data_IF_376300906816
#
_entry.id   IF_376300906816
#
_cell.length_a   1.000
_cell.length_b   1.000
_cell.length_c   1.000
_cell.angle_alpha   90.00
_cell.angle_beta   90.00
_cell.angle_gamma   90.00
#
_symmetry.space_group_name_H-M   'P 1'
#
loop_
_entity.id
_entity.type
_entity.pdbx_description
1 polymer ?
#
# COMPACT_ATOMS: atom_id res chain seq x y z
N UNK A 1 -13.34 -22.31 -13.97
CA UNK A 1 -13.90 -21.41 -12.89
C UNK A 1 -13.20 -21.76 -11.41
N UNK A 2 -12.76 -23.38 -11.38
CA UNK A 2 -12.72 -23.90 -9.82
C UNK A 2 -10.94 -22.34 -9.54
N UNK A 3 -10.00 -22.14 -10.55
CA UNK A 3 -8.95 -21.13 -9.96
C UNK A 3 -10.26 -19.66 -9.60
N UNK A 4 -11.32 -19.67 -9.84
CA UNK A 4 -11.71 -18.26 -8.74
C UNK A 4 -12.51 -18.94 -7.82
N UNK A 5 -12.55 -20.04 -7.41
CA UNK A 5 -12.82 -20.78 -6.32
C UNK A 5 -11.87 -20.66 -5.11
N UNK A 6 -10.47 -21.36 -5.69
CA UNK A 6 -9.63 -21.11 -4.94
C UNK A 6 -8.92 -19.91 -4.76
N UNK A 7 -9.44 -18.61 -5.39
CA UNK A 7 -8.58 -17.56 -4.98
C UNK A 7 -9.47 -16.65 -4.30
N UNK A 8 -11.01 -17.18 -4.31
CA UNK A 8 -11.83 -16.29 -3.66
C UNK A 8 -11.78 -16.83 -1.61
N UNK A 9 -11.70 -18.51 -2.12
CA UNK A 9 -11.25 -19.16 -0.81
C UNK A 9 -10.23 -18.30 -0.24
N UNK A 10 -9.26 -18.78 -0.56
CA UNK A 10 -8.19 -17.70 -0.19
C UNK A 10 -7.89 -16.46 0.32
N UNK A 11 -8.63 -15.75 -0.54
CA UNK A 11 -8.78 -14.69 0.08
C UNK A 11 -9.87 -14.06 1.24
N UNK A 12 -10.71 -14.93 1.36
CA UNK A 12 -11.86 -15.14 2.20
C UNK A 12 -11.33 -15.65 4.02
N UNK A 13 -10.02 -16.46 3.92
CA UNK A 13 -9.21 -17.12 4.85
C UNK A 13 -9.81 -18.68 5.31
N UNK A 14 -11.48 -18.75 4.48
CA UNK A 14 -11.86 -20.33 4.33
C UNK A 14 -10.80 -21.20 3.97
N UNK A 15 -9.83 -20.98 2.68
CA UNK A 15 -9.18 -22.11 1.97
C UNK A 15 -9.62 -22.60 0.84
N UNK A 16 -9.00 -23.49 0.73
CA UNK A 16 -9.71 -24.82 -0.52
C UNK A 16 -10.75 -25.50 0.38
N UNK A 17 -10.84 -25.80 1.34
CA UNK A 17 -11.57 -27.16 2.27
C UNK A 17 -12.73 -26.06 2.48
N UNK A 18 -12.85 -25.16 3.11
CA UNK A 18 -14.17 -24.40 3.65
C UNK A 18 -14.66 -23.69 2.11
N UNK A 19 -13.61 -23.66 1.15
CA UNK A 19 -14.88 -23.02 -0.33
C UNK A 19 -15.40 -24.39 -0.93
N UNK A 20 -14.74 -25.60 -0.45
CA UNK A 20 -15.27 -26.60 -1.21
C UNK A 20 -16.76 -27.27 -0.49
N UNK A 21 -17.16 -26.27 0.90
CA UNK A 21 -18.43 -26.69 2.01
C UNK A 21 -19.13 -25.78 1.63
N UNK A 22 -19.45 -24.76 1.21
CA UNK A 22 -20.09 -23.53 0.43
C UNK A 22 -20.21 -23.50 -0.49
N UNK A 23 -20.00 -24.47 -1.87
CA UNK A 23 -19.72 -24.30 -3.34
C UNK A 23 -20.01 -25.67 -3.97
N UNK A 24 -20.12 -25.66 -5.21
CA UNK A 24 -20.55 -26.88 -6.04
C UNK A 24 -19.36 -26.83 -6.65
N UNK A 25 -17.94 -27.00 -5.71
CA UNK A 25 -16.85 -27.67 -5.82
C UNK A 25 -16.33 -28.49 -5.11
N UNK A 26 -15.47 -30.04 -5.52
CA UNK A 26 -15.33 -30.78 -4.66
C UNK A 26 -13.61 -30.19 -3.89
N UNK A 27 -13.29 -30.81 -2.71
CA UNK A 27 -12.47 -30.62 -2.27
C UNK A 27 -10.93 -30.87 -3.39
N UNK A 28 -11.20 -32.32 -3.47
CA UNK A 28 -9.68 -32.54 -4.44
C UNK A 28 -9.58 -32.28 -5.38
N UNK A 29 -11.08 -31.74 -6.52
CA UNK A 29 -10.57 -30.81 -7.31
C UNK A 29 -9.92 -29.44 -7.31
N UNK A 30 -9.99 -28.93 -5.97
CA UNK A 30 -9.51 -27.76 -5.77
C UNK A 30 -8.08 -27.88 -5.22
N UNK A 31 -7.75 -28.42 -4.51
CA UNK A 31 -6.72 -28.89 -4.40
C UNK A 31 -5.47 -29.33 -5.54
N UNK A 32 -5.98 -29.94 -6.35
CA UNK A 32 -5.16 -30.25 -7.14
C UNK A 32 -4.59 -29.68 -8.23
N UNK A 33 -6.16 -28.36 -8.33
CA UNK A 33 -5.69 -26.98 -9.52
C UNK A 33 -4.81 -26.04 -8.29
N UNK A 34 -5.25 -26.18 -7.33
CA UNK A 34 -4.07 -24.83 -5.80
C UNK A 34 -2.65 -25.27 -6.17
N UNK A 35 -2.12 -26.75 -6.52
CA UNK A 35 -1.06 -27.18 -6.34
C UNK A 35 -0.38 -26.84 -7.55
N UNK A 36 -0.89 -27.02 -8.98
CA UNK A 36 -0.54 -27.25 -10.34
C UNK A 36 -0.69 -25.29 -11.24
N UNK A 37 -1.45 -24.82 -10.40
CA UNK A 37 -1.77 -23.46 -11.06
C UNK A 37 -1.46 -22.10 -9.85
N UNK A 38 -1.83 -21.90 -8.86
CA UNK A 38 -1.66 -21.12 -7.51
C UNK A 38 0.24 -20.52 -7.73
N UNK A 39 0.84 -19.54 -7.88
CA UNK A 39 2.34 -19.67 -7.49
C UNK A 39 1.92 -18.01 -7.05
N UNK A 40 3.18 -17.35 -6.44
CA UNK A 40 3.54 -15.87 -5.90
C UNK A 40 3.55 -15.53 -7.13
N UNK A 41 4.26 -15.67 -7.95
CA UNK A 41 4.74 -14.73 -9.79
C UNK A 41 3.37 -14.64 -10.29
N UNK A 42 2.30 -15.48 -10.18
CA UNK A 42 1.47 -15.47 -11.00
C UNK A 42 0.01 -14.72 -10.19
N UNK A 43 0.04 -14.56 -9.04
CA UNK A 43 -0.86 -13.79 -8.27
C UNK A 43 0.12 -12.64 -8.38
N UNK A 44 1.11 -12.24 -8.38
CA UNK A 44 1.68 -10.54 -8.45
C UNK A 44 1.47 -10.50 -10.00
N UNK A 45 1.44 -11.14 -11.18
CA UNK A 45 1.51 -10.63 -12.34
C UNK A 45 -0.26 -10.47 -12.98
N UNK A 46 -1.13 -11.06 -12.53
CA UNK A 46 -2.70 -11.05 -12.07
C UNK A 46 -3.11 -9.93 -11.01
N UNK A 47 -2.43 -9.15 -10.43
CA UNK A 47 -2.33 -8.10 -9.44
C UNK A 47 -2.21 -6.68 -10.45
N UNK A 48 -1.04 -6.59 -11.03
CA UNK A 48 -0.61 -5.81 -11.96
C UNK A 48 -1.75 -5.48 -12.97
N UNK A 49 -1.98 -6.80 -13.82
CA UNK A 49 -2.94 -6.52 -14.56
C UNK A 49 -4.04 -6.05 -14.45
N UNK A 50 -5.03 -6.45 -12.75
CA UNK A 50 -5.59 -5.57 -12.36
C UNK A 50 -5.68 -3.79 -12.36
N UNK A 51 -4.17 -3.83 -11.57
CA UNK A 51 -4.22 -2.67 -11.51
C UNK A 51 -3.87 -1.65 -12.58
N UNK A 52 -2.89 -2.35 -13.62
CA UNK A 52 -2.90 -1.20 -14.65
C UNK A 52 -4.38 -1.47 -15.48
N UNK A 53 -5.04 -2.24 -15.41
CA UNK A 53 -6.38 -1.67 -15.83
C UNK A 53 -7.21 -0.70 -15.19
N UNK A 54 -6.94 -0.63 -14.05
CA UNK A 54 -7.71 0.12 -12.86
C UNK A 54 -6.99 1.13 -13.42
N UNK A 55 -5.62 1.47 -13.82
CA UNK A 55 -5.09 2.62 -13.66
C UNK A 55 -5.60 3.50 -15.55
N UNK A 56 -6.03 2.91 -16.48
CA UNK A 56 -6.37 3.19 -17.85
C UNK A 56 -7.69 3.54 -17.27
N UNK A 57 -8.48 3.45 -16.41
CA UNK A 57 -10.17 3.79 -16.65
C UNK A 57 -10.11 5.93 -16.22
N UNK A 58 -11.04 6.29 -17.25
CA UNK A 58 -11.58 7.68 -17.06
C UNK A 58 -10.72 8.18 -15.82
N UNK A 59 -11.66 7.76 -14.80
CA UNK A 59 -11.99 7.99 -13.00
C UNK A 59 -10.58 8.37 -12.40
N UNK A 60 -9.62 7.36 -13.03
CA UNK A 60 -8.48 7.40 -12.11
C UNK A 60 -7.70 8.32 -11.66
N UNK A 61 -7.57 9.21 -12.77
CA UNK A 61 -6.94 10.74 -12.46
C UNK A 61 -7.15 11.51 -11.70
N UNK A 62 -8.80 11.44 -11.36
CA UNK A 62 -9.66 11.84 -9.83
C UNK A 62 -9.02 12.12 -8.98
N UNK A 63 -8.58 10.43 -8.71
CA UNK A 63 -8.13 9.84 -7.56
C UNK A 63 -6.79 10.19 -6.85
N UNK A 64 -5.78 11.09 -7.69
CA UNK A 64 -4.97 11.92 -7.32
C UNK A 64 -5.51 13.07 -6.14
N UNK A 65 -4.46 13.43 -5.59
CA UNK A 65 -4.51 14.15 -4.14
C UNK A 65 -4.43 15.65 -4.92
N UNK A 66 -3.29 15.89 -5.69
CA UNK A 66 -3.06 16.52 -6.21
C UNK A 66 -2.88 16.26 -7.70
N UNK A 67 -2.80 17.09 -8.78
CA UNK A 67 -2.99 17.07 -9.83
C UNK A 67 -1.61 16.12 -10.64
N UNK A 68 -1.87 15.20 -11.28
CA UNK A 68 -0.41 14.40 -11.71
C UNK A 68 0.30 14.13 -10.98
N UNK A 69 0.30 13.79 -9.44
CA UNK A 69 0.62 13.05 -8.66
C UNK A 69 0.37 12.47 -8.35
N UNK A 70 0.91 11.03 -8.07
CA UNK A 70 0.46 9.11 -7.48
C UNK A 70 1.05 9.59 -6.34
N UNK A 71 0.13 9.75 -5.50
CA UNK A 71 0.52 9.74 -3.92
C UNK A 71 0.24 8.46 -3.23
N UNK A 72 1.43 7.64 -3.09
CA UNK A 72 1.17 6.46 -2.50
C UNK A 72 1.45 6.57 -0.90
N UNK A 73 0.89 5.16 0.20
CA UNK A 73 0.74 5.22 1.00
C UNK A 73 1.57 3.58 1.62
N UNK A 74 2.44 3.66 2.55
CA UNK A 74 2.84 2.66 3.24
C UNK A 74 2.65 1.94 4.31
N UNK A 75 1.45 1.17 4.62
CA UNK A 75 1.16 0.43 6.26
C UNK A 75 1.34 -0.99 6.50
N UNK A 76 2.00 -1.89 7.69
CA UNK A 76 1.51 -2.65 8.14
C UNK A 76 0.45 -3.36 8.59
N UNK A 77 -0.68 -4.15 7.92
CA UNK A 77 -1.33 -4.57 9.02
C UNK A 77 -0.91 -5.95 9.97
N UNK A 78 -0.98 -6.55 10.89
CA UNK A 78 -0.64 -7.65 11.89
C UNK A 78 -2.14 -8.47 11.58
N UNK A 79 -1.31 -9.75 11.11
CA UNK A 79 -2.49 -10.93 11.38
C UNK A 79 -2.28 -12.12 12.05
N UNK A 80 -2.89 -12.70 12.97
CA UNK A 80 -2.63 -13.87 14.03
C UNK A 80 -3.26 -15.13 12.76
N UNK A 81 -1.51 -15.77 13.33
CA UNK A 81 -1.50 -17.17 12.94
C UNK A 81 -1.20 -18.49 13.73
N UNK A 82 -1.89 -19.42 13.43
CA UNK A 82 -1.96 -20.17 14.42
C UNK A 82 -1.07 -21.61 14.62
N UNK A 83 -0.49 -21.80 13.28
CA UNK A 83 1.01 -22.34 13.07
C UNK A 83 2.02 -21.44 13.28
N UNK A 84 3.39 -22.31 14.22
CA UNK A 84 4.57 -21.32 14.03
C UNK A 84 5.05 -21.91 12.41
N UNK A 85 5.56 -20.54 11.69
CA UNK A 85 6.23 -20.89 10.46
C UNK A 85 7.89 -19.99 11.08
N UNK A 86 8.47 -19.81 9.68
CA UNK A 86 9.38 -19.26 10.32
C UNK A 86 9.64 -16.90 9.85
N UNK A 87 8.64 -16.77 9.66
CA UNK A 87 7.81 -15.54 9.76
C UNK A 87 6.73 -15.41 10.88
N UNK A 88 6.10 -16.01 11.64
CA UNK A 88 5.30 -16.10 12.91
C UNK A 88 6.06 -15.47 14.12
N UNK A 89 5.52 -14.74 14.47
CA UNK A 89 6.49 -14.22 15.74
C UNK A 89 5.29 -13.68 17.00
N UNK A 90 5.41 -14.46 18.05
CA UNK A 90 4.61 -13.57 19.12
C UNK A 90 4.74 -11.83 19.51
N UNK A 91 3.37 -11.75 19.78
CA UNK A 91 3.68 -10.37 20.38
C UNK A 91 2.22 -9.76 21.24
N UNK A 92 2.98 -10.14 22.43
CA UNK A 92 2.24 -9.22 23.51
C UNK A 92 1.01 -8.07 23.38
N UNK A 93 1.86 -7.07 22.21
CA UNK A 93 1.01 -5.85 21.76
C UNK A 93 -0.32 -6.16 20.91
N UNK A 94 0.35 -7.16 19.47
CA UNK A 94 -0.54 -7.49 18.59
C UNK A 94 -1.51 -8.29 18.73
N UNK A 95 -1.23 -9.67 19.32
CA UNK A 95 -1.63 -10.88 19.13
C UNK A 95 -1.79 -11.33 20.65
N UNK A 96 -1.76 -10.44 21.52
CA UNK A 96 -1.91 -11.41 23.17
C UNK A 96 -0.51 -12.66 23.09
N UNK A 97 -0.78 -13.76 23.76
CA UNK A 97 -0.52 -14.76 23.85
C UNK A 97 -0.22 -15.73 22.62
N UNK A 98 -0.50 -15.00 21.46
CA UNK A 98 -0.90 -15.49 20.38
C UNK A 98 0.65 -14.94 19.22
N UNK A 99 0.48 -15.52 18.36
CA UNK A 99 1.41 -15.15 17.46
C UNK A 99 1.14 -15.11 15.81
N UNK A 100 2.06 -14.08 15.01
CA UNK A 100 1.52 -13.84 13.80
C UNK A 100 2.45 -12.90 12.42
N UNK A 101 2.11 -12.86 11.87
CA UNK A 101 2.82 -11.74 10.60
C UNK A 101 2.40 -10.65 10.21
N UNK A 102 2.92 -9.54 9.95
CA UNK A 102 2.84 -7.97 9.16
C UNK A 102 2.83 -8.09 7.72
N UNK A 103 2.04 -8.02 6.97
CA UNK A 103 1.67 -7.86 6.07
C UNK A 103 1.86 -6.34 5.36
N UNK A 104 3.04 -5.68 4.83
CA UNK A 104 2.95 -4.34 4.57
C UNK A 104 2.14 -3.97 3.15
N UNK A 105 1.62 -3.13 3.00
CA UNK A 105 0.78 -2.83 1.42
C UNK A 105 1.51 -1.58 1.10
N UNK A 106 1.68 -1.52 -0.20
CA UNK A 106 1.90 0.27 -0.94
C UNK A 106 0.81 -0.18 -1.52
N UNK A 107 -0.31 1.40 -1.01
CA UNK A 107 -1.59 1.87 -1.81
C UNK A 107 -1.07 2.91 -2.44
N UNK A 108 -1.53 3.15 -3.79
CA UNK A 108 -1.14 4.24 -4.65
C UNK A 108 -2.80 4.44 -4.95
N UNK A 109 -3.23 5.73 -4.50
CA UNK A 109 -4.48 6.08 -4.84
C UNK A 109 -5.61 5.43 -4.22
N UNK A 110 -6.13 4.10 -4.72
CA UNK A 110 -6.79 2.76 -3.93
C UNK A 110 -6.83 1.66 -4.34
N UNK A 111 -5.70 1.43 -5.22
CA UNK A 111 -5.30 0.29 -5.54
C UNK A 111 -3.65 -0.40 -4.56
N UNK A 112 -3.90 -1.40 -4.34
CA UNK A 112 -2.69 -2.15 -3.44
C UNK A 112 -1.83 -2.64 -4.57
N UNK A 113 -0.83 -2.04 -5.00
CA UNK A 113 0.28 -2.17 -6.09
C UNK A 113 1.17 -3.04 -5.40
N UNK A 114 1.59 -3.23 -4.29
CA UNK A 114 2.23 -3.77 -4.30
C UNK A 114 1.95 -4.03 -2.35
N UNK A 115 3.00 -5.46 -2.38
CA UNK A 115 2.87 -6.19 -0.74
C UNK A 115 3.71 -6.96 0.01
N UNK A 116 4.09 -7.25 0.83
CA UNK A 116 4.83 -8.31 1.25
C UNK A 116 4.90 -8.64 2.95
N UNK A 117 4.86 -9.56 3.09
CA UNK A 117 4.55 -10.66 4.43
C UNK A 117 6.05 -10.15 4.90
N UNK A 118 6.23 -10.11 6.41
CA UNK A 118 7.50 -9.92 7.21
C UNK A 118 6.74 -10.38 8.33
N UNK A 119 8.06 -10.76 9.15
CA UNK A 119 8.00 -10.86 10.34
C UNK A 119 7.45 -10.15 11.76
N UNK A 120 6.57 -10.49 12.19
CA UNK A 120 5.97 -9.16 13.16
C UNK A 120 6.71 -8.33 14.00
N UNK A 121 7.70 -9.02 14.58
CA UNK A 121 8.95 -8.62 14.94
C UNK A 121 10.45 -7.34 14.13
N UNK A 122 9.82 -7.36 12.74
CA UNK A 122 10.21 -6.64 12.01
C UNK A 122 10.29 -5.66 11.49
N UNK A 123 10.89 -4.55 11.70
CA UNK A 123 10.72 -3.58 11.80
C UNK A 123 10.09 -2.53 10.59
N UNK A 124 9.00 -2.46 9.95
CA UNK A 124 8.53 -2.03 8.75
C UNK A 124 9.01 -0.82 8.08
N UNK A 125 9.90 0.14 8.59
CA UNK A 125 10.57 1.12 8.40
C UNK A 125 11.67 0.59 7.16
N UNK A 126 12.22 -0.49 7.53
CA UNK A 126 13.36 -1.07 6.85
C UNK A 126 12.58 -1.74 5.19
N UNK A 127 11.72 -2.33 5.07
CA UNK A 127 10.90 -2.54 3.70
C UNK A 127 10.69 -1.88 2.73
N UNK A 128 10.43 -0.11 3.40
CA UNK A 128 9.48 0.67 2.61
C UNK A 128 10.29 0.86 0.73
N UNK A 129 11.48 0.99 1.16
CA UNK A 129 12.46 0.80 -0.52
C UNK A 129 12.19 -0.40 -1.05
N UNK A 130 12.23 -1.13 -0.59
CA UNK A 130 12.25 -2.16 -1.03
C UNK A 130 10.71 -3.04 -1.77
N UNK A 131 9.72 -2.02 -0.64
CA UNK A 131 8.69 -2.80 -1.16
C UNK A 131 7.95 -1.84 -2.58
N UNK A 132 8.79 -0.18 -2.55
CA UNK A 132 8.64 0.65 -3.73
C UNK A 132 9.50 0.18 -4.85
N UNK A 133 10.89 -0.39 -4.62
CA UNK A 133 11.26 -0.68 -6.00
C UNK A 133 10.77 -2.23 -6.82
N UNK A 134 9.80 -2.86 -5.99
CA UNK A 134 9.74 -4.21 -5.89
C UNK A 134 8.23 -3.88 -6.93
N UNK A 135 7.55 -3.30 -6.97
CA UNK A 135 6.23 -2.81 -7.54
C UNK A 135 6.25 -2.79 -9.25
N UNK A 136 5.96 -4.04 -9.71
CA UNK A 136 6.29 -4.01 -11.63
C UNK A 136 5.05 -3.61 -12.12
N UNK A 137 3.88 -2.72 -11.62
CA UNK A 137 2.64 -2.24 -11.84
C UNK A 137 2.64 -1.13 -12.70
N UNK A 138 2.34 -0.70 -13.78
CA UNK A 138 2.74 0.43 -14.27
C UNK A 138 2.50 1.84 -13.75
N UNK A 139 1.71 2.27 -12.19
CA UNK A 139 1.32 2.77 -11.33
C UNK A 139 2.43 3.48 -10.61
N UNK A 140 3.58 4.55 -10.31
CA UNK A 140 4.56 4.97 -10.02
C UNK A 140 4.09 5.73 -9.20
N UNK A 141 4.44 5.89 -7.73
CA UNK A 141 4.13 6.54 -7.43
C UNK A 141 5.57 7.88 -7.52
N UNK A 142 5.03 8.91 -6.80
CA UNK A 142 5.97 10.28 -6.80
C UNK A 142 6.41 10.57 -5.50
N UNK A 143 4.88 10.49 -4.29
CA UNK A 143 5.10 10.57 -3.04
C UNK A 143 4.44 9.74 -2.17
N UNK A 144 5.50 9.28 -0.91
CA UNK A 144 4.97 8.00 -0.33
C UNK A 144 4.91 8.68 1.26
N UNK A 145 3.77 8.65 1.65
CA UNK A 145 3.31 8.53 3.17
C UNK A 145 3.42 7.19 4.08
N UNK A 146 4.03 7.15 5.29
CA UNK A 146 3.86 6.24 6.13
C UNK A 146 3.44 7.05 7.67
N UNK A 147 3.15 6.26 8.29
CA UNK A 147 2.93 6.73 9.94
C UNK A 147 4.39 6.82 10.61
N UNK A 148 4.77 7.51 11.49
CA UNK A 148 5.31 7.29 12.68
C UNK A 148 6.75 6.22 12.40
N UNK A 149 5.99 5.07 12.90
CA UNK A 149 6.35 3.82 12.80
C UNK A 149 7.28 3.98 11.71
N UNK A 150 6.50 3.85 10.55
CA UNK A 150 7.49 3.77 9.18
C UNK A 150 9.10 4.40 8.83
N UNK A 151 9.04 5.65 10.10
CA UNK A 151 10.69 6.08 9.80
C UNK A 151 11.63 5.72 10.03
N UNK A 152 12.42 5.65 9.64
CA UNK A 152 13.93 5.44 10.14
C UNK A 152 15.07 6.66 9.91
N UNK A 153 16.09 6.10 10.14
CA UNK A 153 17.14 7.34 10.13
C UNK A 153 17.72 7.41 8.21
N UNK A 154 17.33 6.48 7.38
CA UNK A 154 17.47 6.77 6.09
C UNK A 154 16.81 6.42 5.23
N UNK A 155 15.34 6.95 5.34
CA UNK A 155 14.40 6.65 4.58
C UNK A 155 14.64 7.94 3.38
N UNK A 156 14.57 9.14 4.21
CA UNK A 156 14.62 10.21 3.72
C UNK A 156 15.84 10.29 2.56
N UNK A 157 16.80 10.13 2.69
CA UNK A 157 18.00 9.96 2.03
C UNK A 157 17.93 8.89 0.87
N UNK A 158 17.45 7.88 1.40
CA UNK A 158 17.34 6.39 0.90
C UNK A 158 16.13 6.86 -0.87
N UNK A 159 14.64 7.75 -0.25
CA UNK A 159 13.68 7.85 -1.35
C UNK A 159 14.09 8.92 -2.28
N UNK A 160 15.01 10.20 -1.61
CA UNK A 160 15.68 11.02 -1.99
C UNK A 160 15.91 10.93 -3.63
N UNK A 161 17.56 9.99 -3.19
CA UNK A 161 18.14 9.28 -4.52
C UNK A 161 17.51 9.05 -5.48
N UNK A 162 16.43 8.42 -5.02
CA UNK A 162 15.49 7.70 -6.26
C UNK A 162 14.34 8.67 -7.31
N UNK A 163 13.96 9.73 -6.44
CA UNK A 163 13.44 10.74 -6.92
C UNK A 163 12.00 10.52 -5.84
N UNK A 164 11.90 9.95 -5.39
CA UNK A 164 10.56 9.84 -4.81
C UNK A 164 10.58 11.04 -3.68
N UNK A 165 8.98 11.68 -3.22
CA UNK A 165 9.11 12.77 -1.80
C UNK A 165 8.77 11.31 -0.76
N UNK A 166 9.52 11.73 0.43
CA UNK A 166 9.46 10.80 1.59
C UNK A 166 8.34 12.07 2.24
N UNK A 167 7.26 11.31 2.94
CA UNK A 167 5.95 12.59 3.56
C UNK A 167 5.30 11.69 4.29
N UNK A 168 6.55 11.45 5.49
CA UNK A 168 5.87 10.89 6.70
C UNK A 168 4.98 11.70 7.86
N UNK A 169 3.87 11.14 8.47
CA UNK A 169 2.93 11.89 9.63
C UNK A 169 3.58 11.61 11.02
N UNK A 170 4.55 12.12 11.18
CA UNK A 170 4.40 12.01 12.29
C UNK A 170 3.28 12.43 13.55
N UNK A 171 3.55 11.50 14.41
CA UNK A 171 2.10 11.53 15.83
C UNK A 171 2.55 12.83 16.32
N UNK A 172 3.83 12.82 16.64
CA UNK A 172 4.37 14.19 17.61
C UNK A 172 5.34 15.32 17.02
N UNK A 173 4.31 15.97 16.05
CA UNK A 173 4.89 16.29 14.83
C UNK A 173 6.38 17.62 16.27
N UNK A 174 5.61 18.31 16.94
CA UNK A 174 6.34 19.59 18.02
C UNK A 174 7.73 18.68 18.57
N UNK A 175 7.26 17.21 18.91
CA UNK A 175 8.81 16.84 19.55
C UNK A 175 9.70 16.29 18.33
N UNK A 176 9.08 16.38 16.61
CA UNK A 176 10.27 16.03 16.14
C UNK A 176 10.52 17.32 15.42
N UNK A 177 10.28 17.93 15.43
CA UNK A 177 10.31 19.89 15.07
C UNK A 177 11.59 20.15 16.24
N UNK A 178 11.05 20.11 17.66
CA UNK A 178 11.87 20.22 18.55
C UNK A 178 13.30 19.51 18.33
N UNK A 179 13.02 18.13 17.93
CA UNK A 179 14.43 17.22 17.68
C UNK A 179 15.45 18.10 16.65
N UNK A 180 15.01 18.58 15.87
CA UNK A 180 15.96 19.20 14.77
C UNK A 180 16.03 20.75 14.64
N UNK A 181 15.07 21.72 15.23
CA UNK A 181 15.22 23.05 15.18
C UNK A 181 15.49 23.45 16.63
N UNK A 182 16.40 24.67 16.96
CA UNK A 182 15.69 25.57 18.09
C UNK A 182 14.78 26.58 17.40
N UNK A 183 13.59 26.58 18.35
CA UNK A 183 12.48 27.72 17.72
C UNK A 183 12.58 28.93 19.17
N UNK A 184 12.73 29.69 18.33
CA UNK A 184 12.79 31.33 19.10
C UNK A 184 11.87 31.97 18.80
N UNK A 185 11.38 32.58 19.34
CA UNK A 185 10.10 33.93 19.35
C UNK A 185 11.08 35.44 19.56
N UNK A 186 11.14 36.48 18.53
CA UNK A 186 11.56 37.67 19.11
C UNK A 186 10.36 38.28 19.46
N UNK A 187 11.20 39.87 19.67
CA UNK A 187 10.52 40.90 21.05
C UNK A 187 9.08 41.18 19.94
N UNK A 188 9.34 40.78 18.79
CA UNK A 188 7.86 41.33 17.64
C UNK A 188 6.92 40.12 17.41
N UNK A 189 6.99 38.70 18.22
CA UNK A 189 6.25 37.28 17.97
C UNK A 189 6.80 36.89 16.93
N UNK A 190 7.89 36.94 16.05
CA UNK A 190 7.98 36.13 14.94
C UNK A 190 8.62 35.01 15.06
N UNK A 191 8.65 34.17 14.76
CA UNK A 191 9.11 32.99 14.87
C UNK A 191 10.91 32.82 14.18
N UNK A 192 11.56 32.24 14.97
CA UNK A 192 12.98 32.04 14.17
C UNK A 192 13.03 30.24 14.35
N UNK A 193 13.29 29.80 13.34
CA UNK A 193 13.64 28.29 13.00
C UNK A 193 15.17 28.43 12.80
N UNK A 194 16.12 27.42 13.80
CA UNK A 194 17.61 27.71 12.98
C UNK A 194 17.88 25.92 13.41
N UNK A 195 18.61 25.01 12.53
CA UNK A 195 19.01 23.61 12.93
C UNK A 195 19.93 23.91 14.27
N UNK A 196 19.50 22.64 15.11
CA UNK A 196 20.18 22.91 16.45
C UNK A 196 21.85 22.40 16.47
N UNK A 197 21.51 21.97 15.43
CA UNK A 197 23.20 21.07 14.77
C UNK A 197 23.28 21.73 13.12
N UNK A 198 24.38 22.48 12.52
CA UNK A 198 24.81 22.46 11.37
C UNK A 198 24.65 20.99 10.66
N UNK A 199 23.85 21.30 9.08
CA UNK A 199 23.82 20.25 8.37
C UNK A 199 25.38 20.08 7.97
N UNK A 200 26.48 18.99 7.85
CA UNK A 200 27.67 18.81 7.46
C UNK A 200 28.31 18.43 6.10
N UNK A 201 27.68 19.08 5.32
CA UNK A 201 27.54 19.27 4.17
C UNK A 201 28.74 18.50 3.48
N UNK A 202 30.07 19.33 3.77
CA UNK A 202 31.47 18.36 3.66
C UNK A 202 31.67 16.95 3.63
N UNK A 203 31.15 16.67 4.48
CA UNK A 203 30.67 15.22 5.17
C UNK A 203 30.15 14.35 3.96
N UNK A 204 28.98 15.07 3.53
CA UNK A 204 28.44 14.50 2.53
C UNK A 204 29.06 14.42 1.07
N UNK A 205 29.63 15.58 0.92
CA UNK A 205 30.75 15.42 0.16
C UNK A 205 31.61 14.81 -0.64
N UNK A 206 32.17 14.60 0.67
CA UNK A 206 33.74 13.60 0.83
C UNK A 206 33.07 12.33 0.33
N UNK A 207 32.08 11.77 0.96
CA UNK A 207 31.62 10.30 0.66
C UNK A 207 30.13 10.07 -0.34
N UNK A 208 30.61 10.90 -1.54
CA UNK A 208 29.22 10.83 -1.82
C UNK A 208 29.38 9.86 -3.29
N UNK A 209 30.22 9.72 -3.72
CA UNK A 209 30.51 8.33 -4.40
C UNK A 209 30.21 6.85 -3.69
N UNK A 210 30.31 6.95 -2.73
CA UNK A 210 29.94 5.81 -1.69
C UNK A 210 28.89 5.48 -2.12
N UNK A 211 27.36 7.19 -1.24
CA UNK A 211 26.60 7.29 -1.13
C UNK A 211 25.66 6.68 -2.98
N UNK A 212 26.06 7.05 -3.89
CA UNK A 212 25.85 6.75 -5.39
C UNK A 212 26.24 5.01 -5.15
N UNK A 213 27.32 4.56 -4.88
CA UNK A 213 27.46 2.93 -4.72
C UNK A 213 26.32 2.16 -4.22
N UNK A 214 25.61 2.88 -3.19
CA UNK A 214 24.39 2.07 -2.29
C UNK A 214 23.71 2.17 -3.32
N UNK A 215 23.53 3.54 -3.26
CA UNK A 215 21.99 3.70 -4.09
C UNK A 215 21.92 2.47 -5.67
N UNK A 216 23.35 2.35 -6.47
CA UNK A 216 23.30 1.58 -7.58
C UNK A 216 23.21 0.28 -7.29
N UNK A 217 24.03 -0.32 -6.18
CA UNK A 217 23.86 -1.42 -5.48
C UNK A 217 22.27 -2.30 -5.01
N UNK A 218 21.20 -0.90 -4.79
CA UNK A 218 19.93 -1.38 -4.32
C UNK A 218 19.30 -1.27 -5.41
N UNK A 219 19.43 -0.17 -6.46
CA UNK A 219 19.09 0.13 -7.58
C UNK A 219 19.43 -1.65 -8.92
N UNK A 220 20.77 -2.28 -8.36
CA UNK A 220 20.84 -3.25 -9.41
C UNK A 220 19.91 -4.63 -8.54
N UNK A 221 19.44 -4.20 -7.21
CA UNK A 221 18.65 -5.28 -6.52
C UNK A 221 20.09 -6.15 -5.92
N UNK A 222 21.10 -6.01 -5.97
CA UNK A 222 22.40 -6.64 -5.24
C UNK A 222 22.47 -6.84 -3.49
N UNK A 223 21.31 -5.77 -3.13
CA UNK A 223 21.34 -5.87 -1.43
C UNK A 223 19.72 -5.10 -1.26
N UNK A 224 19.47 -5.18 -0.46
CA UNK A 224 17.88 -4.78 0.32
C UNK A 224 17.99 -3.55 1.08
N UNK A 225 17.13 -2.56 1.33
CA UNK A 225 17.12 -1.90 2.43
C UNK A 225 16.98 -2.37 3.89
N UNK A 226 16.65 -3.42 3.99
CA UNK A 226 16.62 -3.84 5.09
C UNK A 226 18.39 -4.47 5.71
N UNK A 227 18.95 -5.12 4.50
CA UNK A 227 20.12 -5.55 4.69
C UNK A 227 21.15 -4.13 5.02
N UNK A 228 20.90 -2.93 4.24
CA UNK A 228 21.97 -1.92 4.35
C UNK A 228 21.51 -1.23 5.84
N UNK A 229 20.22 -1.40 6.48
CA UNK A 229 19.99 -0.87 7.54
C UNK A 229 20.54 -1.59 8.57
N UNK A 230 20.84 -2.68 8.30
CA UNK A 230 21.34 -4.11 9.52
C UNK A 230 22.72 -3.44 9.37
N UNK A 231 22.77 -3.59 8.80
CA UNK A 231 24.94 -3.51 8.59
C UNK A 231 25.30 -2.20 9.22
N UNK A 232 24.38 -0.95 8.68
CA UNK A 232 24.55 0.60 8.94
C UNK A 232 24.69 0.42 10.48
N UNK A 233 23.76 -0.22 11.63
CA UNK A 233 23.45 -0.46 12.73
C UNK A 233 24.28 -1.20 13.34
N UNK A 234 25.25 -1.97 12.47
CA UNK A 234 26.49 -2.43 13.46
C UNK A 234 27.67 -1.56 13.84
N UNK A 235 27.89 -0.18 12.59
CA UNK A 235 28.80 0.51 12.31
C UNK A 235 28.99 1.08 13.90
N UNK A 236 30.04 1.47 14.51
CA UNK A 236 30.26 2.99 15.54
C UNK A 236 29.86 3.94 14.75
N UNK A 237 28.90 4.94 15.59
CA UNK A 237 28.42 6.12 15.36
C UNK A 237 29.55 6.63 14.63
N UNK A 238 30.62 6.87 14.43
CA UNK A 238 31.61 7.68 13.75
C UNK A 238 32.19 7.13 12.87
N UNK A 239 31.28 6.27 12.47
CA UNK A 239 31.60 5.88 11.02
C UNK A 239 31.91 6.82 9.93
N UNK A 240 32.38 6.52 9.41
CA UNK A 240 32.08 8.02 8.20
C UNK A 240 31.57 7.93 7.41
N UNK A 241 30.78 6.70 6.44
CA UNK A 241 29.59 6.59 5.52
C UNK A 241 28.39 6.42 6.03
N UNK A 242 27.94 6.34 7.49
CA UNK A 242 27.22 6.31 8.27
C UNK A 242 26.93 7.57 8.62
N UNK A 243 27.58 8.09 9.07
CA UNK A 243 27.92 9.96 9.65
C UNK A 243 27.61 10.47 7.92
N UNK A 244 28.03 10.06 6.67
CA UNK A 244 27.70 10.88 5.62
C UNK A 244 26.21 10.72 5.48
N UNK A 245 25.90 9.65 5.04
CA UNK A 245 24.35 8.93 5.28
C UNK A 245 23.79 9.76 6.05
N UNK A 246 23.66 9.93 7.35
CA UNK A 246 22.57 10.58 7.98
C UNK A 246 22.75 11.87 7.76
N UNK A 247 23.85 12.58 7.55
CA UNK A 247 23.71 13.91 7.21
C UNK A 247 23.42 14.19 6.46
N UNK A 248 23.06 13.72 4.89
CA UNK A 248 22.39 13.66 3.82
C UNK A 248 21.15 13.08 4.26
N UNK A 249 20.72 12.53 4.98
CA UNK A 249 19.42 12.26 5.25
C UNK A 249 18.69 12.83 6.29
N UNK A 250 19.09 13.85 7.15
CA UNK A 250 18.84 15.14 7.92
C UNK A 250 18.93 16.20 7.09
N UNK A 251 19.45 16.50 6.22
CA UNK A 251 19.51 17.76 5.40
C UNK A 251 17.63 17.34 4.74
N UNK A 252 17.78 16.34 3.96
CA UNK A 252 16.00 16.08 3.42
C UNK A 252 15.42 16.01 4.49
N UNK A 253 15.20 15.32 5.01
CA UNK A 253 14.69 15.66 6.19
C UNK A 253 14.33 17.14 7.05
N UNK A 254 15.29 17.68 7.44
CA UNK A 254 15.11 18.73 7.53
C UNK A 254 14.01 20.10 6.70
N UNK A 255 14.34 19.68 5.29
CA UNK A 255 13.56 20.21 4.08
C UNK A 255 12.29 20.26 3.90
N UNK A 256 11.78 18.98 4.52
CA UNK A 256 10.76 18.01 4.38
C UNK A 256 10.17 18.70 5.69
N UNK A 257 10.37 19.01 6.71
CA UNK A 257 9.89 19.46 7.98
C UNK A 257 9.37 20.78 7.89
N UNK A 258 10.58 21.55 7.34
CA UNK A 258 10.21 23.01 6.93
C UNK A 258 8.81 23.19 6.10
N UNK A 259 9.03 22.27 5.01
CA UNK A 259 7.65 22.65 4.30
C UNK A 259 6.39 21.70 4.74
N UNK A 260 6.71 21.44 5.56
CA UNK A 260 5.36 20.28 6.53
C UNK A 260 4.91 21.29 7.81
N UNK A 261 5.93 22.56 8.25
CA UNK A 261 5.14 23.35 9.21
C UNK A 261 4.57 24.55 7.99
N UNK A 262 5.05 24.84 7.39
CA UNK A 262 4.75 26.00 6.06
C UNK A 262 3.51 25.79 5.23
N UNK A 263 3.54 24.37 4.86
CA UNK A 263 2.22 24.27 3.97
C UNK A 263 1.15 23.60 4.62
N UNK A 264 -0.03 23.97 4.67
CA UNK A 264 -1.10 23.19 5.19
C UNK A 264 -1.78 22.18 4.48
N UNK A 265 -1.76 21.87 2.56
CA UNK A 265 -1.76 21.05 1.61
C UNK A 265 -1.46 20.08 1.86
N UNK A 266 0.26 20.70 2.09
CA UNK A 266 1.02 19.23 2.83
C UNK A 266 0.57 18.17 3.25
N UNK A 267 0.50 19.03 4.62
CA UNK A 267 -0.07 18.54 5.70
C UNK A 267 -1.74 17.27 5.35
N UNK A 268 -2.31 18.20 4.58
CA UNK A 268 -4.05 17.69 4.09
C UNK A 268 -3.70 15.84 3.23
N UNK A 269 -2.45 16.34 2.44
CA UNK A 269 -2.31 15.53 1.39
C UNK A 269 -1.50 14.21 1.95
N UNK A 270 -0.62 14.47 2.67
CA UNK A 270 -0.23 13.09 3.37
C UNK A 270 -1.13 12.72 4.64
N UNK A 271 -2.23 13.18 5.31
CA UNK A 271 -3.41 12.82 5.94
C UNK A 271 -4.53 12.16 5.02
N UNK A 272 -5.00 12.22 3.68
CA UNK A 272 -5.85 11.92 2.66
C UNK A 272 -5.02 10.58 2.59
N UNK A 273 -3.86 10.41 1.95
CA UNK A 273 -3.10 9.41 1.33
C UNK A 273 -2.69 8.25 2.71
N UNK A 274 -2.90 8.73 3.95
CA UNK A 274 -3.14 7.16 5.19
C UNK A 274 -4.53 7.00 5.10
N UNK A 275 -5.11 7.89 5.01
CA UNK A 275 -6.80 7.70 5.21
C UNK A 275 -7.38 6.50 3.94
N UNK A 276 -6.91 7.25 2.39
CA UNK A 276 -6.99 5.93 2.04
C UNK A 276 -6.63 4.57 1.86
N UNK A 277 -5.21 4.45 2.68
CA UNK A 277 -4.74 3.60 2.92
C UNK A 277 -5.52 2.61 3.76
N UNK A 278 -5.95 3.29 5.10
CA UNK A 278 -6.58 2.76 6.19
C UNK A 278 -8.33 2.44 5.20
N UNK A 279 -8.72 2.69 4.66
CA UNK A 279 -9.91 2.65 4.32
C UNK A 279 -9.71 1.51 2.89
N UNK A 280 -8.67 1.01 2.26
CA UNK A 280 -8.61 -0.33 1.37
C UNK A 280 -8.65 -1.08 2.59
N UNK A 281 -7.41 -0.97 3.99
CA UNK A 281 -7.30 -1.97 4.84
C UNK A 281 -8.80 -2.48 5.70
N UNK A 282 -9.60 -1.86 5.62
CA UNK A 282 -11.19 -1.81 6.00
C UNK A 282 -11.97 -2.70 4.89
N UNK A 283 -11.68 -2.41 3.42
CA UNK A 283 -12.10 -3.44 2.93
C UNK A 283 -11.61 -4.61 2.46
N UNK A 284 -9.96 -4.72 2.99
CA UNK A 284 -8.74 -6.06 2.62
C UNK A 284 -9.54 -6.40 4.30
N UNK A 285 -9.82 -6.26 4.85
CA UNK A 285 -10.47 -7.11 6.43
C UNK A 285 -11.87 -7.39 6.34
N UNK A 286 -12.81 -6.63 5.62
CA UNK A 286 -14.40 -7.22 4.82
C UNK A 286 -14.27 -8.59 4.10
N UNK A 287 -13.15 -8.50 3.04
CA UNK A 287 -12.89 -9.65 2.62
C UNK A 287 -12.58 -10.95 3.59
N UNK A 288 -11.56 -10.84 4.11
CA UNK A 288 -10.60 -11.53 5.13
C UNK A 288 -11.50 -12.29 6.52
N UNK A 289 -12.45 -11.40 6.77
CA UNK A 289 -13.23 -11.83 8.07
C UNK A 289 -14.43 -12.18 7.86
N UNK A 290 -14.46 -13.28 6.76
CA UNK A 290 -15.85 -13.79 6.41
C UNK A 290 -15.46 -15.29 7.39
N UNK A 291 -14.50 -16.15 7.66
CA UNK A 291 -14.09 -16.59 8.43
C UNK A 291 -13.78 -16.31 9.95
N UNK A 292 -13.49 -15.15 10.58
CA UNK A 292 -13.87 -14.55 11.98
C UNK A 292 -12.03 -14.42 12.11
N UNK A 293 -11.69 -13.75 11.39
CA UNK A 293 -10.15 -13.29 11.10
C UNK A 293 -9.05 -13.75 11.13
N UNK A 294 -8.99 -15.17 11.02
CA UNK A 294 -8.03 -16.22 12.26
C UNK A 294 -7.30 -17.14 10.45
N UNK A 295 -5.81 -16.75 10.30
CA UNK A 295 -5.30 -17.68 9.12
C UNK A 295 -5.45 -19.19 9.67
N UNK A 296 -5.41 -20.20 9.12
CA UNK A 296 -5.47 -21.65 8.91
C UNK A 296 -4.15 -21.77 8.12
N UNK A 297 -3.60 -20.82 7.36
CA UNK A 297 -2.08 -21.40 6.76
C UNK A 297 -1.14 -21.90 7.43
N UNK A 298 -0.13 -23.14 6.85
CA UNK A 298 0.51 -23.91 7.84
C UNK A 298 2.17 -23.95 7.36
N UNK A 299 2.33 -23.04 6.09
CA UNK A 299 3.53 -22.59 6.12
C UNK A 299 3.34 -21.05 5.83
N UNK A 300 4.84 -20.61 5.38
CA UNK A 300 5.16 -19.34 5.20
C UNK A 300 4.28 -19.06 3.64
N UNK A 301 4.63 -19.62 2.92
CA UNK A 301 4.54 -19.80 1.48
C UNK A 301 2.94 -19.61 1.19
N UNK A 302 1.92 -20.16 1.91
CA UNK A 302 0.76 -20.46 2.14
C UNK A 302 0.06 -19.13 2.83
N UNK A 303 0.92 -18.28 3.56
CA UNK A 303 0.04 -17.00 4.13
C UNK A 303 0.79 -16.27 3.25
N UNK A 304 1.54 -16.21 2.24
CA UNK A 304 1.45 -15.12 1.40
C UNK A 304 0.82 -15.69 0.36
N UNK A 305 0.81 -16.22 -0.53
CA UNK A 305 -0.60 -16.75 -1.36
C UNK A 305 -2.00 -16.12 -1.31
N UNK A 306 -2.12 -16.60 0.09
CA UNK A 306 -3.07 -16.18 1.05
C UNK A 306 -3.99 -14.47 0.89
N UNK A 307 -2.47 -14.33 1.55
CA UNK A 307 -2.46 -12.47 1.70
C UNK A 307 -2.36 -12.17 -0.27
N UNK A 308 -1.52 -12.65 -0.85
CA UNK A 308 -1.67 -11.91 -2.41
C UNK A 308 -3.58 -12.48 -2.95
N UNK A 309 -3.92 -13.55 -2.72
CA UNK A 309 -5.41 -13.89 -3.08
C UNK A 309 -6.34 -12.83 -2.51
N UNK A 310 -6.29 -12.99 -1.15
CA UNK A 310 -7.05 -10.96 -0.79
C UNK A 310 -6.45 -9.87 -1.13
N UNK A 311 -4.93 -9.58 -1.35
CA UNK A 311 -4.86 -8.47 -2.31
C UNK A 311 -5.38 -8.30 -3.83
N UNK A 312 -5.34 -9.64 -4.43
CA UNK A 312 -6.13 -9.71 -5.70
C UNK A 312 -7.65 -9.23 -5.78
N UNK A 313 -8.52 -10.10 -4.89
CA UNK A 313 -9.83 -9.94 -4.72
C UNK A 313 -10.24 -8.37 -4.44
N UNK A 314 -9.47 -7.97 -3.52
CA UNK A 314 -9.72 -6.43 -2.84
C UNK A 314 -9.37 -5.06 -4.48
N UNK A 315 -8.19 -5.73 -4.85
CA UNK A 315 -8.26 -4.59 -6.56
C UNK A 315 -8.97 -5.05 -7.19
N UNK A 316 -9.39 -6.59 -7.18
CA UNK A 316 -10.85 -6.29 -7.81
C UNK A 316 -11.66 -6.19 -8.03
N UNK A 317 -12.14 -5.42 -6.85
CA UNK A 317 -13.62 -5.09 -6.14
C UNK A 317 -13.54 -3.41 -6.46
N UNK A 318 -11.75 -3.26 -6.21
CA UNK A 318 -11.37 -1.36 -6.30
C UNK A 318 -11.66 -1.19 -8.29
N UNK A 319 -11.38 -2.19 -9.21
CA UNK A 319 -11.69 -2.35 -10.39
C UNK A 319 -12.74 -1.94 -10.77
N UNK A 320 -14.08 -2.99 -10.53
CA UNK A 320 -15.47 -3.09 -10.40
C UNK A 320 -15.99 -1.53 -10.44
N UNK A 321 -15.59 -1.57 -8.74
CA UNK A 321 -16.14 -0.22 -8.40
C UNK A 321 -15.78 1.34 -9.39
N UNK A 322 -14.52 1.60 -9.36
CA UNK A 322 -13.90 2.32 -10.65
C UNK A 322 -14.46 2.10 -12.14
N UNK A 323 -14.61 0.93 -12.38
CA UNK A 323 -15.40 0.96 -14.01
C UNK A 323 -17.25 1.55 -14.17
N UNK A 324 -17.66 1.24 -13.17
CA UNK A 324 -18.64 1.76 -12.70
C UNK A 324 -18.63 3.26 -12.64
N UNK A 325 -17.99 3.71 -11.55
CA UNK A 325 -17.70 5.36 -11.96
C UNK A 325 -16.86 5.92 -12.90
N UNK A 326 -16.28 5.22 -13.56
CA UNK A 326 -16.19 5.50 -15.05
C UNK A 326 -17.19 5.91 -16.35
N UNK A 327 -17.78 4.86 -16.01
CA UNK A 327 -19.26 4.77 -16.52
C UNK A 327 -19.79 6.04 -16.78
N UNK A 328 -20.32 5.69 -15.29
CA UNK A 328 -20.60 7.40 -15.02
C UNK A 328 -20.37 8.45 -15.20
N UNK A 329 -19.33 8.44 -14.80
CA UNK A 329 -18.38 10.09 -15.40
C UNK A 329 -18.62 10.35 -16.87
N UNK A 330 -18.62 9.44 -17.47
CA UNK A 330 -18.80 9.25 -19.12
C UNK A 330 -20.12 9.59 -19.52
N UNK A 331 -20.94 9.02 -18.57
CA UNK A 331 -22.14 9.31 -18.57
C UNK A 331 -22.90 10.75 -18.31
N UNK A 332 -22.56 11.26 -17.41
CA UNK A 332 -22.90 12.77 -17.27
C UNK A 332 -21.75 13.58 -17.90
N UNK A 333 -20.93 13.17 -18.24
CA UNK A 333 -19.60 14.27 -18.94
C UNK A 333 -20.70 14.58 -20.39
N UNK A 334 -21.33 13.15 -20.90
CA UNK A 334 -22.53 13.37 -22.14
C UNK A 334 -23.56 14.35 -22.30
N UNK A 335 -23.70 14.03 -20.66
CA UNK A 335 -25.25 14.90 -20.71
C UNK A 335 -25.03 16.44 -20.21
N UNK A 336 -23.72 16.43 -19.71
CA UNK A 336 -23.18 18.25 -19.01
C UNK A 336 -23.57 18.52 -17.77
N UNK A 337 -24.33 17.56 -16.91
CA UNK A 337 -24.64 17.74 -15.78
C UNK A 337 -23.37 17.57 -14.67
N UNK A 338 -22.65 18.81 -14.84
CA UNK A 338 -21.63 19.15 -13.82
C UNK A 338 -21.91 18.68 -12.14
N UNK A 339 -23.13 18.63 -11.66
CA UNK A 339 -23.37 18.21 -10.09
C UNK A 339 -22.94 17.01 -9.85
N UNK A 340 -23.18 15.92 -10.93
CA UNK A 340 -23.30 14.99 -11.02
C UNK A 340 -21.49 14.37 -11.29
N UNK A 341 -21.47 15.10 -11.88
CA UNK A 341 -19.67 15.13 -12.25
C UNK A 341 -19.00 15.25 -11.28
N UNK A 342 -19.00 15.93 -10.48
CA UNK A 342 -18.32 16.71 -9.29
C UNK A 342 -18.62 15.50 -8.37
N UNK A 343 -19.63 15.22 -8.17
CA UNK A 343 -19.75 13.98 -7.01
C UNK A 343 -19.21 12.31 -7.21
N UNK A 344 -19.47 12.42 -8.36
CA UNK A 344 -18.61 11.14 -8.93
C UNK A 344 -17.04 11.17 -9.00
N UNK A 345 -16.53 12.17 -9.20
CA UNK A 345 -15.07 12.71 -9.04
C UNK A 345 -14.69 12.59 -7.85
N UNK A 346 -15.59 12.83 -6.59
CA UNK A 346 -15.41 12.63 -5.51
C UNK A 346 -15.52 11.06 -4.27
N UNK A 347 -15.97 10.52 -5.52
CA UNK A 347 -16.76 8.94 -4.71
C UNK A 347 -15.50 7.87 -4.59
N UNK A 348 -15.31 7.20 -3.85
CA UNK A 348 -13.97 6.13 -3.28
C UNK A 348 -14.34 4.99 -3.62
N UNK A 349 -13.63 4.28 -4.75
CA UNK A 349 -14.01 3.26 -5.34
C UNK A 349 -13.49 1.71 -4.18
N UNK A 350 -13.46 2.43 -2.88
CA UNK A 350 -13.40 0.93 -2.12
C UNK A 350 -14.43 0.29 -1.00
N UNK A 351 -15.63 1.44 -1.72
CA UNK A 351 -16.73 0.63 -0.76
C UNK A 351 -17.12 -0.16 -1.26
N UNK A 352 -17.96 -1.49 -0.36
CA UNK A 352 -18.21 -2.71 -0.68
C UNK A 352 -19.62 -3.20 -0.20
N UNK A 353 -20.65 -2.49 0.53
CA UNK A 353 -21.68 -2.76 1.02
C UNK A 353 -22.58 -3.43 0.46
N UNK A 354 -22.51 -3.33 -1.24
CA UNK A 354 -23.36 -3.74 -2.19
C UNK A 354 -22.61 -4.70 -2.74
N UNK A 355 -21.19 -5.55 -2.26
CA UNK A 355 -20.94 -6.66 -2.25
C UNK A 355 -20.70 -7.61 -1.46
N UNK A 356 -21.76 -8.55 -1.74
CA UNK A 356 -22.33 -9.72 -0.69
C UNK A 356 -20.81 -11.20 -0.56
N UNK A 357 -20.12 -10.82 0.28
CA UNK A 357 -18.91 -11.60 0.56
C UNK A 357 -19.03 -12.86 1.63
N UNK A 358 -20.07 -13.49 1.63
CA UNK A 358 -21.17 -14.15 2.16
C UNK A 358 -22.17 -15.35 1.77
N UNK A 359 -22.19 -16.28 2.37
CA UNK A 359 -22.90 -17.68 2.13
C UNK A 359 -22.41 -18.62 0.99
N UNK A 360 -23.61 -19.05 -0.09
CA UNK A 360 -22.95 -20.20 -0.73
C UNK A 360 -22.33 -19.88 -2.38
N UNK A 361 -21.65 -20.37 -2.62
CA UNK A 361 -20.77 -19.95 -4.08
C UNK A 361 -21.37 -20.84 -4.79
N UNK A 362 -21.58 -20.21 -6.36
CA UNK A 362 -21.89 -21.47 -7.62
C UNK A 362 -20.87 -20.23 -8.46
N UNK A 363 -20.02 -21.74 -8.47
CA UNK A 363 -18.62 -21.61 -9.80
C UNK A 363 -19.01 -22.11 -10.89
N UNK A 364 -19.86 -22.83 -11.47
CA UNK A 364 -20.83 -23.25 -12.43
C UNK A 364 -21.48 -21.72 -13.09
N UNK A 365 -20.56 -21.78 -14.59
CA UNK A 365 -21.24 -20.37 -15.47
C UNK A 365 -23.53 -20.65 -15.60
N UNK A 366 -23.78 -19.41 -15.58
CA UNK A 366 -24.94 -18.83 -16.44
C UNK A 366 -23.91 -19.08 -17.42
N UNK A 367 -24.63 -19.47 -18.91
CA UNK A 367 -23.96 -18.67 -19.76
C UNK A 367 -23.75 -17.66 -19.96
N UNK A 368 -24.15 -16.89 -19.71
CA UNK A 368 -23.90 -14.86 -19.83
C UNK A 368 -23.17 -14.50 -18.66
N UNK A 369 -21.95 -13.75 -18.97
CA UNK A 369 -21.76 -13.11 -17.40
C UNK A 369 -22.38 -11.71 -17.53
N UNK A 370 -22.52 -11.35 -16.42
CA UNK A 370 -23.22 -10.16 -15.83
C UNK A 370 -23.01 -9.01 -16.77
N UNK A 371 -24.27 -8.66 -17.90
CA UNK A 371 -23.82 -7.09 -18.37
C UNK A 371 -23.61 -6.31 -17.27
N UNK A 372 -22.33 -5.11 -17.37
CA UNK A 372 -22.60 -4.12 -16.77
C UNK A 372 -23.30 -3.15 -16.73
N UNK A 373 -24.18 -2.86 -18.18
CA UNK A 373 -24.69 -2.00 -18.65
C UNK A 373 -26.40 -1.76 -18.07
N UNK A 374 -26.47 -3.51 -18.17
CA UNK A 374 -27.33 -3.72 -17.47
C UNK A 374 -27.79 -3.95 -15.98
N UNK A 375 -27.05 -3.73 -15.10
CA UNK A 375 -26.38 -3.38 -13.93
C UNK A 375 -26.62 -1.96 -14.05
N UNK A 376 -26.47 -1.57 -14.53
CA UNK A 376 -26.51 0.47 -14.13
C UNK A 376 -26.97 0.75 -14.89
N UNK A 377 -28.51 0.20 -15.40
CA UNK A 377 -29.54 1.23 -15.76
C UNK A 377 -30.61 1.52 -14.97
N UNK A 378 -30.18 0.87 -13.58
CA UNK A 378 -31.05 1.13 -12.05
C UNK A 378 -30.78 2.28 -11.67
N UNK A 379 -29.49 2.87 -12.31
CA UNK A 379 -28.94 3.65 -11.54
C UNK A 379 -29.39 5.01 -12.26
N UNK A 380 -29.96 5.88 -11.04
CA UNK A 380 -30.73 7.39 -11.31
C UNK A 380 -30.09 8.27 -12.64
N UNK A 381 -30.67 8.91 -13.68
CA UNK A 381 -29.62 9.23 -14.47
C UNK A 381 -28.70 9.04 -15.38
N UNK A 382 -28.30 7.67 -15.52
CA UNK A 382 -27.22 6.46 -15.93
C UNK A 382 -27.73 6.54 -17.56
N UNK A 383 -27.09 7.61 -18.54
CA UNK A 383 -27.29 7.09 -19.79
C UNK A 383 -26.40 5.83 -20.49
N UNK A 384 -27.06 4.95 -21.21
CA UNK A 384 -25.61 4.35 -21.91
C UNK A 384 -25.37 5.13 -22.83
N UNK A 385 -23.94 5.53 -23.06
CA UNK A 385 -22.99 6.09 -23.99
C UNK A 385 -22.16 5.03 -24.54
N UNK A 386 -22.67 4.62 -26.03
CA UNK A 386 -21.60 3.56 -26.69
C UNK A 386 -20.31 4.60 -26.95
N UNK A 387 -19.20 3.51 -26.39
CA UNK A 387 -17.89 3.74 -26.96
C UNK A 387 -18.07 3.97 -28.37
N UNK A 388 -17.08 4.93 -29.26
CA UNK A 388 -17.53 5.37 -30.57
C UNK A 388 -15.94 4.50 -31.27
#
# INVERSE_FOLDING_TARGET
>A
YDLLAILVGNATNQGIYGMAQISDRTYDQLSTIQANYLRLETLNAANDNINNATAKLPIFRYYNIQEDVIHASADGQKFEARRETFKTRYSSKYFGTQKGVSAMTLIANHAAINARVIGANEHESHYIFDLLMSNTSDIIPDVLSTDTHGVNHVNFALLDLFGYQFAPRYAQVGKVINDMFDVKEDKEHRIQLCLKKPINTHRIAQHWDTIQRIAVSLKQRKTTQATLVRKLSEYKRNHPLLEALTEYNRLVKANYLLCYIDDASLRNYVQRALNRGEAYHQLRRAVSSVNGDQFRGSSDEEIQLWNECARLVTNAIVYFNSRILSQLLTSFEYQGDTKRIDIVKQASPVAWHNINLKGTYHFELSEKLPDLEELMRSIEGYLPVSEK
#
